data_IF_609811991349
#
_entry.id   IF_609811991349
#
_cell.length_a   1.000
_cell.length_b   1.000
_cell.length_c   1.000
_cell.angle_alpha   90.00
_cell.angle_beta   90.00
_cell.angle_gamma   90.00
#
_symmetry.space_group_name_H-M   'P 1'
#
loop_
_entity.id
_entity.type
_entity.pdbx_description
1 polymer ?
#
# COMPACT_ATOMS: atom_id res chain seq x y z
N UNK A 1 -10.28 -7.99 21.76
CA UNK A 1 -11.46 -7.88 21.87
C UNK A 1 -11.66 -6.75 20.37
N UNK A 2 -12.05 -7.47 19.38
CA UNK A 2 -12.93 -6.80 18.55
C UNK A 2 -13.93 -6.10 18.67
N UNK A 3 -14.66 -4.99 17.99
CA UNK A 3 -15.37 -4.33 17.94
C UNK A 3 -16.46 -4.82 16.81
N UNK A 4 -17.37 -4.76 17.06
CA UNK A 4 -18.60 -5.19 16.13
C UNK A 4 -18.56 -4.43 14.64
N UNK A 5 -18.12 -4.51 13.60
CA UNK A 5 -18.83 -3.42 12.50
C UNK A 5 -20.05 -2.78 12.79
N UNK A 6 -20.50 -1.82 13.06
CA UNK A 6 -21.46 -1.23 12.60
C UNK A 6 -22.70 -1.37 11.44
N UNK A 7 -22.02 -1.06 10.37
CA UNK A 7 -22.48 -0.77 8.93
C UNK A 7 -21.42 -2.13 7.93
N UNK A 8 -21.46 -2.74 7.96
CA UNK A 8 -20.89 -4.12 7.61
C UNK A 8 -20.84 -3.78 5.99
N UNK A 9 -22.32 -3.39 5.26
CA UNK A 9 -22.33 -3.37 3.62
C UNK A 9 -22.27 -2.00 3.38
N UNK A 10 -22.06 -1.03 4.08
CA UNK A 10 -22.01 0.49 3.60
C UNK A 10 -20.59 0.18 2.83
N UNK A 11 -20.92 1.15 1.26
CA UNK A 11 -19.73 0.59 0.51
C UNK A 11 -19.07 2.15 0.85
N UNK A 12 -17.51 1.65 0.89
CA UNK A 12 -16.82 2.69 1.31
C UNK A 12 -15.89 2.98 0.37
N UNK A 13 -14.96 4.14 -0.07
CA UNK A 13 -13.81 4.31 -1.06
C UNK A 13 -12.86 4.78 0.10
N UNK A 14 -11.80 4.27 0.45
CA UNK A 14 -10.80 4.53 1.05
C UNK A 14 -9.72 5.48 -0.16
N UNK A 15 -9.85 6.60 0.71
CA UNK A 15 -9.12 7.73 -0.31
C UNK A 15 -7.62 7.80 -0.26
N UNK A 16 -7.10 7.11 0.26
CA UNK A 16 -5.45 7.36 0.60
C UNK A 16 -4.91 5.64 0.89
N UNK A 17 -3.92 5.80 0.35
CA UNK A 17 -3.45 3.93 0.70
C UNK A 17 -1.98 4.61 0.02
N UNK A 18 -0.85 3.80 0.00
CA UNK A 18 0.52 3.83 -0.31
C UNK A 18 0.89 1.79 -0.32
N UNK A 19 1.73 1.88 -1.21
CA UNK A 19 2.34 0.40 -1.56
C UNK A 19 4.14 0.92 -1.40
N UNK A 20 4.34 -0.26 -0.54
CA UNK A 20 5.92 0.01 -0.58
C UNK A 20 6.27 -1.15 0.17
N UNK A 21 7.82 -1.36 -0.39
CA UNK A 21 8.81 -2.07 0.53
C UNK A 21 9.78 -1.04 1.22
N UNK A 22 9.53 -1.10 1.96
CA UNK A 22 11.12 -0.32 2.84
C UNK A 22 11.88 -0.97 3.78
N UNK A 23 11.87 -1.90 3.71
CA UNK A 23 12.73 -3.20 4.10
C UNK A 23 14.19 -2.82 4.13
N UNK A 24 14.20 -2.73 2.87
CA UNK A 24 15.84 -1.86 2.91
C UNK A 24 16.72 -1.00 3.41
N UNK A 25 15.45 -0.03 3.71
CA UNK A 25 15.45 1.86 3.88
C UNK A 25 15.65 1.70 5.30
N UNK A 26 14.82 0.86 6.42
CA UNK A 26 14.83 1.64 7.45
C UNK A 26 15.86 1.03 8.43
N UNK A 27 16.78 -0.10 7.99
CA UNK A 27 18.05 0.04 8.93
C UNK A 27 18.91 1.65 8.49
N UNK A 28 19.00 2.26 7.23
CA UNK A 28 19.97 3.22 7.20
C UNK A 28 19.25 4.26 8.06
N UNK A 29 18.44 4.25 8.72
CA UNK A 29 17.76 5.88 8.81
C UNK A 29 18.81 5.77 10.43
N UNK A 30 19.31 7.01 11.16
CA UNK A 30 20.19 7.16 11.94
C UNK A 30 19.04 6.73 13.12
N UNK A 31 20.11 6.96 14.30
CA UNK A 31 19.66 6.48 15.92
C UNK A 31 19.65 7.53 16.63
N UNK A 32 18.68 8.11 17.65
CA UNK A 32 17.60 7.35 17.70
C UNK A 32 16.67 7.76 16.61
N UNK A 33 15.80 6.78 16.31
CA UNK A 33 14.58 7.11 15.28
C UNK A 33 13.11 8.04 15.68
N UNK A 34 12.57 8.49 14.69
CA UNK A 34 11.64 9.17 15.10
C UNK A 34 10.70 7.85 15.42
N UNK A 35 9.73 8.37 16.18
CA UNK A 35 8.64 7.23 16.31
C UNK A 35 7.65 6.95 15.05
N UNK A 36 7.60 7.74 14.23
CA UNK A 36 7.02 7.55 13.23
C UNK A 36 7.85 6.82 12.00
N UNK A 37 9.20 6.26 12.10
CA UNK A 37 9.63 5.49 11.49
C UNK A 37 9.52 4.02 12.43
N UNK A 38 9.74 4.05 13.54
CA UNK A 38 9.54 2.88 14.16
C UNK A 38 8.17 2.13 13.79
N UNK A 39 7.23 3.22 14.43
CA UNK A 39 5.60 2.65 13.32
C UNK A 39 5.71 1.94 12.21
N UNK A 40 6.41 2.59 11.07
CA UNK A 40 6.79 2.36 9.48
C UNK A 40 7.14 1.03 9.50
N UNK A 41 8.49 1.13 10.36
CA UNK A 41 8.95 -0.43 10.87
C UNK A 41 8.13 -1.50 11.06
N UNK A 42 6.74 -1.41 11.18
CA UNK A 42 6.29 -2.99 11.80
C UNK A 42 5.65 -3.04 10.39
N UNK A 43 5.62 -1.99 9.69
CA UNK A 43 4.38 -1.92 8.53
C UNK A 43 4.94 -1.95 7.22
N UNK A 44 6.79 -2.22 7.31
CA UNK A 44 7.80 -2.17 6.14
C UNK A 44 7.41 -2.68 5.00
N UNK A 45 6.88 -3.35 4.76
CA UNK A 45 6.13 -4.46 3.59
C UNK A 45 5.04 -4.41 3.47
N UNK A 46 4.27 -3.90 2.85
CA UNK A 46 3.16 -3.80 2.06
C UNK A 46 2.74 -3.74 0.50
N UNK A 47 2.10 -4.67 0.08
CA UNK A 47 1.81 -4.63 -1.25
C UNK A 47 0.55 -5.30 -1.63
N UNK A 48 0.35 -5.97 -2.70
CA UNK A 48 -1.04 -6.19 -2.63
C UNK A 48 -1.59 -7.17 -1.99
N UNK A 49 -1.02 -8.39 -1.21
CA UNK A 49 -1.69 -9.17 -0.63
C UNK A 49 -1.93 -8.46 1.27
N UNK A 50 -1.03 -7.76 1.51
CA UNK A 50 -1.32 -7.12 3.07
C UNK A 50 -2.74 -6.33 2.18
N UNK A 51 -2.60 -5.17 1.17
CA UNK A 51 -3.62 -4.16 0.87
C UNK A 51 -5.23 -5.54 0.48
N UNK A 52 -5.16 -6.48 0.17
CA UNK A 52 -6.43 -6.93 -0.32
C UNK A 52 -6.99 -8.17 1.41
N UNK A 53 -5.87 -8.09 1.67
CA UNK A 53 -6.33 -8.62 3.48
C UNK A 53 -7.47 -7.43 3.97
N UNK A 54 -6.76 -6.46 4.05
CA UNK A 54 -7.27 -4.97 5.01
C UNK A 54 -8.32 -4.75 3.92
N UNK A 55 -8.89 -4.50 2.61
CA UNK A 55 -9.70 -4.52 2.18
C UNK A 55 -10.88 -5.27 2.63
N UNK A 56 -10.68 -6.72 2.30
CA UNK A 56 -11.34 -7.91 2.62
C UNK A 56 -11.47 -7.96 4.75
N UNK A 57 -10.94 -7.30 5.42
CA UNK A 57 -11.50 -7.47 7.00
C UNK A 57 -12.77 -7.22 6.95
N UNK A 58 -14.03 -6.90 6.76
CA UNK A 58 -15.15 -7.20 7.15
C UNK A 58 -15.99 -5.54 6.71
N UNK A 59 -15.06 -4.55 6.56
CA UNK A 59 -16.20 -3.42 5.37
C UNK A 59 -16.33 -3.70 4.36
N UNK A 60 -17.39 -3.09 3.06
CA UNK A 60 -17.46 -2.93 2.49
C UNK A 60 -16.21 -2.10 1.62
N UNK A 61 -15.27 -1.88 1.21
CA UNK A 61 -14.26 -1.55 -0.03
C UNK A 61 -15.04 -1.83 -0.83
N UNK A 62 -15.20 -0.79 -1.68
CA UNK A 62 -15.41 -0.83 -3.39
C UNK A 62 -14.28 -0.54 -3.98
N UNK A 63 -13.78 -0.09 -3.84
CA UNK A 63 -12.16 1.06 -4.49
C UNK A 63 -11.51 1.95 -3.14
N UNK A 64 -10.37 2.17 -3.70
CA UNK A 64 -9.02 2.97 -2.70
C UNK A 64 -8.14 3.46 -3.64
N UNK A 65 -7.75 4.76 -3.09
CA UNK A 65 -7.33 5.79 -3.91
C UNK A 65 -5.62 5.78 -3.87
N UNK A 66 -5.12 5.29 -4.78
CA UNK A 66 -3.50 5.40 -4.58
C UNK A 66 -2.67 6.53 -3.97
N UNK A 67 -2.16 6.97 -3.02
CA UNK A 67 -0.92 8.13 -3.06
C UNK A 67 0.21 7.71 -3.43
N UNK A 68 1.17 8.42 -3.96
CA UNK A 68 2.48 8.67 -4.24
C UNK A 68 3.71 8.53 -3.07
N UNK A 69 4.13 7.67 -2.99
CA UNK A 69 5.20 7.89 -1.42
C UNK A 69 6.73 7.54 -1.66
N UNK A 70 6.92 7.69 -2.66
CA UNK A 70 8.72 7.70 -3.06
C UNK A 70 8.67 5.83 -3.45
N UNK A 71 8.00 4.72 -2.90
CA UNK A 71 8.48 4.15 -3.27
C UNK A 71 8.68 3.26 -4.79
N UNK A 72 9.32 2.34 -4.89
CA UNK A 72 9.52 1.62 -6.49
C UNK A 72 9.87 2.68 -7.43
N UNK A 73 11.14 3.26 -7.40
CA UNK A 73 11.19 4.39 -7.99
C UNK A 73 12.78 3.78 -9.09
N UNK A 74 12.63 3.89 -10.27
CA UNK A 74 13.59 3.04 -11.06
C UNK A 74 14.55 3.83 -11.04
N UNK A 75 15.72 2.94 -10.80
CA UNK A 75 17.04 3.41 -10.31
C UNK A 75 17.98 3.78 -11.10
N UNK A 76 17.22 3.18 -12.89
CA UNK A 76 18.00 3.25 -13.91
C UNK A 76 17.62 3.98 -14.98
N UNK A 77 16.48 5.12 -14.22
CA UNK A 77 16.09 6.44 -15.19
C UNK A 77 16.76 7.68 -14.36
N UNK A 78 16.97 8.92 -15.23
CA UNK A 78 17.42 10.33 -14.96
C UNK A 78 16.15 10.69 -13.36
N UNK A 79 16.93 11.50 -13.00
CA UNK A 79 16.26 11.34 -11.34
C UNK A 79 14.61 12.28 -11.36
N UNK A 80 14.47 12.95 -13.00
CA UNK A 80 13.37 13.70 -13.15
C UNK A 80 12.07 12.45 -13.32
N UNK A 81 12.76 10.94 -14.09
CA UNK A 81 11.41 10.15 -14.11
C UNK A 81 11.11 8.98 -13.43
N UNK A 82 12.39 8.89 -12.37
CA UNK A 82 13.06 7.52 -11.19
C UNK A 82 11.01 8.08 -11.28
N UNK A 83 10.15 8.67 -10.49
CA UNK A 83 8.85 7.89 -10.16
C UNK A 83 8.14 7.35 -10.85
N UNK A 84 8.41 7.14 -12.35
CA UNK A 84 7.61 6.43 -13.26
C UNK A 84 7.56 5.20 -12.95
N UNK A 85 8.68 4.43 -12.00
CA UNK A 85 8.96 3.08 -11.86
C UNK A 85 7.40 2.95 -10.31
N UNK A 86 7.30 3.71 -9.75
CA UNK A 86 6.22 3.94 -8.51
C UNK A 86 5.01 3.63 -9.54
N UNK A 87 4.70 4.59 -10.86
CA UNK A 87 3.44 4.29 -11.50
C UNK A 87 3.27 2.81 -12.20
N UNK A 88 4.24 2.69 -12.58
CA UNK A 88 4.74 0.92 -13.63
C UNK A 88 4.05 -0.33 -11.98
N UNK A 89 4.67 0.14 -10.94
CA UNK A 89 4.53 -0.88 -10.22
C UNK A 89 2.47 -1.03 -9.89
N UNK A 90 2.16 0.50 -9.15
CA UNK A 90 0.92 0.30 -8.91
C UNK A 90 -0.49 0.23 -10.03
N UNK A 91 0.13 0.29 -11.43
CA UNK A 91 -0.58 -0.09 -12.02
C UNK A 91 -0.76 -1.87 -12.08
N UNK A 92 0.77 -2.44 -12.28
CA UNK A 92 0.51 -3.48 -11.84
C UNK A 92 -0.17 -4.20 -11.09
N UNK A 93 -0.95 -3.64 -10.18
CA UNK A 93 -0.86 -4.48 -8.42
C UNK A 93 -2.63 -4.20 -8.89
N UNK A 94 -2.79 -2.97 -9.70
CA UNK A 94 -4.26 -2.92 -10.37
C UNK A 94 -4.34 -3.81 -11.38
N UNK A 95 -3.71 -4.39 -11.98
CA UNK A 95 -3.96 -5.88 -13.24
C UNK A 95 -3.91 -7.24 -12.37
N UNK A 96 -3.16 -7.07 -11.11
CA UNK A 96 -3.41 -8.23 -10.64
C UNK A 96 -4.78 -8.04 -10.05
N UNK A 97 -4.84 -7.07 -9.11
CA UNK A 97 -6.45 -7.31 -8.55
C UNK A 97 -7.51 -7.81 -9.81
N UNK A 98 -7.76 -6.90 -10.99
CA UNK A 98 -8.46 -6.80 -12.08
C UNK A 98 -8.39 -8.35 -12.99
N UNK A 99 -7.94 -8.87 -12.68
CA UNK A 99 -7.50 -10.46 -13.11
C UNK A 99 -8.29 -11.18 -13.09
N UNK A 100 -8.96 -10.62 -11.94
CA UNK A 100 -9.98 -12.03 -11.50
C UNK A 100 -9.87 -13.02 -10.43
N UNK A 101 -8.03 -13.36 -10.42
CA UNK A 101 -7.99 -14.67 -9.51
C UNK A 101 -7.89 -14.62 -8.06
N UNK A 102 -8.45 -13.30 -7.75
CA UNK A 102 -8.10 -13.00 -6.48
C UNK A 102 -9.53 -13.12 -5.57
N UNK A 103 -10.96 -12.99 -6.57
CA UNK A 103 -11.77 -12.81 -6.33
C UNK A 103 -12.39 -11.41 -6.66
N UNK A 104 -13.99 -10.71 -6.43
CA UNK A 104 -14.36 -9.50 -6.28
C UNK A 104 -13.21 -8.45 -5.87
N UNK A 105 -12.96 -7.13 -6.13
CA UNK A 105 -11.72 -6.36 -6.08
C UNK A 105 -11.92 -5.04 -6.58
#
# INVERSE_FOLDING_TARGET
>A
MTEDILEPDLPIIDPHHHLWDLRPLIPAFPEPRHDFIDAIAGAAYYTFDELHSDTHSGHNIIGTVFMECGAFYDANRGDAMKPVGEVEFVNGVAAQGASGLYGDY
#
